data_IF_154847164160
#
_entry.id   IF_154847164160
#
_cell.length_a   1.000
_cell.length_b   1.000
_cell.length_c   1.000
_cell.angle_alpha   90.00
_cell.angle_beta   90.00
_cell.angle_gamma   90.00
#
_symmetry.space_group_name_H-M   'P 1'
#
loop_
_entity.id
_entity.type
_entity.pdbx_description
1 polymer ?
#
# COMPACT_ATOMS: atom_id res chain seq x y z
N UNK A 1 -38.50 -13.32 21.91
CA UNK A 1 -37.08 -13.29 21.28
C UNK A 1 -36.73 -12.03 22.12
N UNK A 2 -35.62 -12.24 22.78
CA UNK A 2 -34.59 -11.34 23.45
C UNK A 2 -33.68 -9.86 23.04
N UNK A 3 -33.92 -8.79 23.69
CA UNK A 3 -33.49 -7.74 23.10
C UNK A 3 -32.12 -7.17 22.85
N UNK A 4 -31.02 -8.02 23.72
CA UNK A 4 -29.97 -7.93 24.35
C UNK A 4 -28.61 -7.79 23.13
N UNK A 5 -29.25 -8.32 22.03
CA UNK A 5 -28.17 -7.78 21.02
C UNK A 5 -28.81 -6.93 19.91
N UNK A 6 -28.01 -5.96 20.10
CA UNK A 6 -28.38 -4.34 19.72
C UNK A 6 -26.91 -4.14 18.49
N UNK A 7 -27.18 -3.56 17.94
CA UNK A 7 -26.22 -3.01 17.04
C UNK A 7 -25.33 -1.58 18.03
N UNK A 8 -23.84 -1.33 17.66
CA UNK A 8 -23.03 -0.19 18.00
C UNK A 8 -23.33 0.96 17.00
N UNK A 9 -24.25 1.94 16.65
CA UNK A 9 -24.32 3.28 16.05
C UNK A 9 -23.34 4.12 16.50
N UNK A 10 -22.44 4.12 17.91
CA UNK A 10 -21.24 4.98 18.17
C UNK A 10 -20.35 4.51 18.24
N UNK A 11 -19.03 4.46 17.79
CA UNK A 11 -18.04 3.61 18.34
C UNK A 11 -17.51 3.95 19.74
N UNK A 12 -16.41 3.47 20.39
CA UNK A 12 -16.29 3.69 22.05
C UNK A 12 -15.07 5.11 21.86
N UNK A 13 -15.05 6.24 22.01
CA UNK A 13 -14.12 7.27 21.89
C UNK A 13 -12.59 7.01 22.92
N UNK A 14 -11.55 7.09 22.33
CA UNK A 14 -10.10 7.04 23.77
C UNK A 14 -10.51 8.61 24.20
N UNK A 15 -9.66 8.14 24.97
CA UNK A 15 -8.96 9.18 25.73
C UNK A 15 -9.45 9.49 27.45
N UNK A 16 -10.69 8.43 27.82
CA UNK A 16 -10.91 7.86 29.50
C UNK A 16 -10.24 7.29 30.39
N UNK A 17 -9.25 6.65 29.52
CA UNK A 17 -8.80 4.66 30.43
C UNK A 17 -7.86 4.84 29.53
N UNK A 18 -6.93 4.09 30.45
CA UNK A 18 -5.52 3.98 30.41
C UNK A 18 -4.50 4.95 29.12
N UNK A 19 -3.84 5.93 29.55
CA UNK A 19 -3.46 6.52 28.50
C UNK A 19 -4.12 7.81 28.14
N UNK A 20 -5.25 7.62 28.56
CA UNK A 20 -5.93 9.04 28.06
C UNK A 20 -6.21 9.67 29.76
N UNK A 21 -6.55 10.87 29.35
CA UNK A 21 -6.65 12.53 29.81
C UNK A 21 -6.52 12.25 31.72
N UNK A 22 -7.33 11.16 31.68
CA UNK A 22 -7.87 11.32 33.61
C UNK A 22 -7.17 10.20 33.83
N UNK A 23 -6.30 10.45 35.27
CA UNK A 23 -5.49 10.00 36.04
C UNK A 23 -6.49 9.61 37.12
N UNK A 24 -7.06 8.63 36.81
CA UNK A 24 -7.32 7.80 38.10
C UNK A 24 -6.03 6.99 38.92
N UNK A 25 -5.22 8.35 39.72
CA UNK A 25 -3.80 7.36 39.48
C UNK A 25 -3.17 6.41 38.65
N UNK A 26 -1.62 6.58 38.28
CA UNK A 26 -0.50 5.68 37.78
C UNK A 26 -0.68 4.09 38.19
N UNK A 27 -1.55 3.55 37.04
CA UNK A 27 -1.62 2.27 37.63
C UNK A 27 -0.40 1.57 37.58
N UNK A 28 -0.16 0.69 38.33
CA UNK A 28 1.09 -0.34 38.42
C UNK A 28 1.12 -1.48 38.05
N UNK A 29 0.20 -1.85 36.93
CA UNK A 29 -0.48 -3.09 36.57
C UNK A 29 0.21 -2.75 34.80
N UNK A 30 1.46 -3.67 34.57
CA UNK A 30 1.84 -3.52 32.77
C UNK A 30 1.35 -5.19 32.26
N UNK A 31 1.37 -4.75 31.25
CA UNK A 31 1.40 -6.00 30.20
C UNK A 31 2.57 -6.82 29.79
N UNK A 32 2.90 -8.30 29.57
CA UNK A 32 3.65 -8.33 29.37
C UNK A 32 4.93 -7.87 28.14
N UNK A 33 3.62 -7.11 27.24
CA UNK A 33 4.45 -6.11 25.90
C UNK A 33 4.57 -5.28 26.27
N UNK A 34 5.02 -4.68 27.71
CA UNK A 34 4.84 -2.87 28.21
C UNK A 34 6.52 -3.14 28.84
N UNK A 35 7.06 -4.51 29.08
CA UNK A 35 8.73 -4.51 29.50
C UNK A 35 9.38 -3.89 28.12
N UNK A 36 10.19 -3.45 28.51
CA UNK A 36 11.09 -2.63 28.15
C UNK A 36 12.15 -3.61 26.80
N UNK A 37 11.58 -3.28 25.63
CA UNK A 37 12.17 -3.80 24.49
C UNK A 37 12.13 -2.81 23.23
N UNK A 38 13.91 -3.32 22.78
CA UNK A 38 13.83 -2.49 21.60
C UNK A 38 14.13 -0.70 21.86
N UNK A 39 14.88 -0.91 22.91
CA UNK A 39 15.62 0.32 23.95
C UNK A 39 16.32 1.51 22.97
N UNK A 40 16.57 1.21 21.94
CA UNK A 40 17.94 1.92 21.16
C UNK A 40 17.47 1.99 19.48
N UNK A 41 16.91 3.49 19.29
CA UNK A 41 16.50 3.83 17.91
C UNK A 41 18.10 3.80 17.06
N UNK A 42 17.68 3.26 16.07
CA UNK A 42 19.07 2.81 14.64
C UNK A 42 18.93 3.95 14.10
N UNK A 43 19.77 5.17 14.07
CA UNK A 43 20.05 6.06 13.06
C UNK A 43 20.76 5.80 11.69
N UNK A 44 19.98 6.76 10.73
CA UNK A 44 20.35 6.17 9.32
C UNK A 44 21.72 6.88 9.54
N UNK A 45 22.66 5.65 8.51
CA UNK A 45 24.25 5.54 8.11
C UNK A 45 24.29 6.19 6.81
N UNK A 46 25.96 7.41 6.57
CA UNK A 46 25.76 7.63 5.19
C UNK A 46 25.40 6.26 4.16
N UNK A 47 24.75 7.01 3.14
CA UNK A 47 24.79 6.04 2.01
C UNK A 47 22.93 5.26 2.11
N UNK A 48 22.49 5.22 3.55
CA UNK A 48 21.17 4.55 3.81
C UNK A 48 19.94 6.49 3.68
N UNK A 49 20.91 7.31 2.85
CA UNK A 49 19.71 8.27 2.68
C UNK A 49 19.51 9.01 3.75
N UNK A 50 20.67 9.62 4.07
CA UNK A 50 20.89 9.93 5.99
C UNK A 50 20.03 11.87 5.03
N UNK A 51 20.22 12.16 6.05
CA UNK A 51 19.32 13.85 5.36
C UNK A 51 19.91 14.58 4.84
N UNK A 52 21.16 14.77 5.11
CA UNK A 52 22.19 15.19 4.82
C UNK A 52 22.92 15.22 3.59
N UNK A 53 22.39 13.51 3.29
CA UNK A 53 22.87 12.74 1.74
C UNK A 53 21.60 13.82 0.72
N UNK A 54 20.77 13.72 1.16
CA UNK A 54 19.61 14.01 0.43
C UNK A 54 19.24 15.43 -0.21
N UNK A 55 19.78 15.95 1.31
CA UNK A 55 20.27 17.76 0.76
C UNK A 55 21.02 18.43 -0.26
N UNK A 56 22.36 17.16 -0.37
CA UNK A 56 23.38 17.21 -1.48
C UNK A 56 22.61 16.98 -2.67
N UNK A 57 21.83 15.93 -2.92
CA UNK A 57 21.39 15.17 -4.32
C UNK A 57 20.46 15.99 -5.12
N UNK A 58 20.28 16.06 -6.50
CA UNK A 58 19.36 16.88 -7.20
C UNK A 58 18.76 15.31 -7.46
N UNK A 59 17.88 15.68 -6.54
CA UNK A 59 16.72 14.20 -6.89
C UNK A 59 15.95 14.00 -8.02
N UNK A 60 15.68 15.08 -8.84
CA UNK A 60 14.88 15.40 -10.13
C UNK A 60 15.54 14.80 -11.23
N UNK A 61 17.17 15.16 -11.45
CA UNK A 61 18.09 14.27 -12.38
C UNK A 61 17.86 12.93 -11.98
N UNK A 62 18.45 12.27 -11.23
CA UNK A 62 18.07 11.04 -10.54
C UNK A 62 16.77 10.29 -10.95
N UNK A 63 16.14 10.64 -10.57
CA UNK A 63 14.49 10.35 -11.34
C UNK A 63 14.59 10.36 -12.57
N UNK A 64 15.02 11.21 -13.77
CA UNK A 64 14.36 11.19 -15.22
C UNK A 64 15.67 10.43 -15.29
N UNK A 65 16.73 9.97 -15.02
CA UNK A 65 17.56 9.01 -15.07
C UNK A 65 17.43 7.85 -14.86
N UNK A 66 16.77 7.96 -13.99
CA UNK A 66 16.35 6.16 -13.26
C UNK A 66 15.26 5.67 -14.31
N UNK A 67 14.20 6.71 -14.76
CA UNK A 67 13.19 6.62 -15.59
C UNK A 67 13.52 5.83 -16.91
N UNK A 68 14.35 7.31 -17.62
CA UNK A 68 14.88 6.82 -18.86
C UNK A 68 15.72 4.97 -18.94
N UNK A 69 16.40 5.00 -17.87
CA UNK A 69 16.99 3.41 -17.64
C UNK A 69 15.54 2.64 -17.88
N UNK A 70 14.60 2.77 -17.06
CA UNK A 70 13.75 1.96 -16.88
C UNK A 70 12.70 1.31 -17.84
N UNK A 71 12.53 2.80 -19.05
CA UNK A 71 11.83 2.72 -19.83
C UNK A 71 12.47 1.82 -21.33
N UNK A 72 13.97 2.33 -21.94
CA UNK A 72 14.71 1.79 -22.21
C UNK A 72 14.89 0.17 -22.17
N UNK A 73 15.15 0.00 -20.93
CA UNK A 73 15.18 -1.54 -20.78
C UNK A 73 13.71 -2.28 -20.89
N UNK A 74 12.66 -1.42 -21.03
CA UNK A 74 11.03 -2.36 -20.67
C UNK A 74 10.40 -2.19 -22.17
N UNK A 75 11.34 -1.23 -23.07
CA UNK A 75 10.66 -1.09 -24.18
C UNK A 75 11.38 -1.93 -25.34
N UNK A 76 12.11 -2.51 -24.54
CA UNK A 76 13.44 -4.13 -25.08
C UNK A 76 11.77 -5.05 -24.94
N UNK A 77 11.89 -4.94 -23.83
CA UNK A 77 10.73 -6.25 -22.83
C UNK A 77 9.53 -6.17 -23.97
N UNK A 78 9.10 -4.90 -24.37
CA UNK A 78 7.93 -4.92 -24.66
C UNK A 78 7.75 -5.37 -26.18
N UNK A 79 8.83 -4.85 -27.38
CA UNK A 79 9.06 -4.62 -28.39
C UNK A 79 9.22 -6.57 -28.80
N UNK A 80 9.94 -7.63 -28.01
CA UNK A 80 10.50 -8.63 -27.65
C UNK A 80 9.15 -9.41 -27.46
N UNK A 81 8.22 -8.73 -26.57
CA UNK A 81 7.03 -9.74 -26.18
C UNK A 81 5.71 -9.85 -27.22
N UNK A 82 6.19 -8.69 -27.75
CA UNK A 82 5.11 -8.15 -29.33
C UNK A 82 5.24 -9.22 -30.36
N UNK A 83 6.60 -9.24 -30.83
CA UNK A 83 7.27 -9.76 -31.74
C UNK A 83 6.77 -11.38 -31.56
N UNK A 84 7.05 -11.77 -30.09
CA UNK A 84 6.89 -13.41 -30.06
C UNK A 84 5.85 -13.35 -30.44
N UNK A 85 4.86 -12.82 -30.02
CA UNK A 85 3.49 -12.74 -29.84
C UNK A 85 2.41 -12.74 -31.55
N UNK A 86 3.52 -11.97 -31.92
CA UNK A 86 2.64 -11.60 -33.48
C UNK A 86 3.36 -12.71 -34.46
N UNK A 87 4.49 -13.55 -34.07
CA UNK A 87 4.74 -14.86 -34.50
C UNK A 87 3.30 -16.01 -34.66
N UNK A 88 2.47 -15.82 -33.36
CA UNK A 88 1.54 -16.54 -33.72
C UNK A 88 -0.02 -16.70 -33.79
N UNK A 89 0.24 -15.70 -34.89
CA UNK A 89 -1.63 -15.46 -35.43
C UNK A 89 -1.52 -16.04 -36.63
N UNK A 90 -1.64 -17.37 -36.53
CA UNK A 90 -1.81 -18.25 -37.85
C UNK A 90 -2.62 -19.32 -37.20
N UNK A 91 -3.39 -19.46 -36.45
CA UNK A 91 -4.18 -20.58 -35.66
C UNK A 91 -5.57 -20.32 -34.64
N UNK A 92 -6.43 -19.49 -35.04
CA UNK A 92 -7.22 -19.40 -34.76
C UNK A 92 -8.92 -18.48 -36.00
N UNK A 93 -9.06 -19.38 -36.90
CA UNK A 93 -10.06 -20.00 -37.66
C UNK A 93 -10.86 -21.00 -36.52
N UNK A 94 -11.69 -19.83 -35.73
CA UNK A 94 -12.29 -20.92 -34.65
C UNK A 94 -12.91 -20.12 -33.59
N UNK A 95 -15.03 -20.45 -33.54
CA UNK A 95 -15.29 -19.52 -31.91
C UNK A 95 -15.32 -18.38 -32.15
N UNK A 96 -15.83 -17.87 -33.02
CA UNK A 96 -17.45 -17.15 -32.63
C UNK A 96 -17.80 -17.05 -30.99
N UNK A 97 -17.03 -16.14 -30.00
CA UNK A 97 -17.97 -16.27 -28.86
C UNK A 97 -18.83 -15.05 -28.75
N UNK A 98 -19.76 -15.33 -29.29
CA UNK A 98 -20.79 -14.47 -28.69
C UNK A 98 -21.00 -14.54 -26.94
N UNK A 99 -20.80 -12.85 -26.32
CA UNK A 99 -21.08 -12.74 -25.16
C UNK A 99 -21.09 -11.73 -24.94
N UNK A 100 -22.00 -11.23 -25.46
CA UNK A 100 -23.41 -10.10 -24.76
C UNK A 100 -22.78 -8.78 -23.90
N UNK A 101 -22.34 -7.88 -24.70
CA UNK A 101 -22.61 -6.86 -24.05
C UNK A 101 -23.67 -6.19 -22.96
N UNK A 102 -23.01 -6.37 -21.58
CA UNK A 102 -23.92 -6.56 -19.92
C UNK A 102 -23.00 -5.53 -19.56
N UNK A 103 -22.14 -4.46 -20.30
CA UNK A 103 -22.15 -3.08 -18.72
C UNK A 103 -23.43 -2.88 -17.91
N UNK A 104 -23.21 -3.07 -16.81
CA UNK A 104 -24.13 -2.70 -16.07
C UNK A 104 -23.70 -1.49 -15.76
N UNK A 105 -24.25 -0.50 -15.51
CA UNK A 105 -23.60 0.88 -14.95
C UNK A 105 -24.11 1.14 -13.09
N UNK A 106 -23.41 0.82 -12.77
CA UNK A 106 -22.76 1.62 -11.05
C UNK A 106 -23.85 2.78 -10.95
N UNK A 107 -24.89 2.49 -10.58
CA UNK A 107 -25.90 3.35 -10.09
C UNK A 107 -25.65 4.18 -8.22
N UNK A 108 -25.05 5.24 -8.61
CA UNK A 108 -24.97 6.09 -7.69
C UNK A 108 -26.14 6.26 -6.76
N UNK A 109 -26.45 6.10 -5.38
CA UNK A 109 -27.40 6.75 -4.52
C UNK A 109 -27.33 6.06 -3.12
N UNK A 110 -27.61 7.36 -2.22
CA UNK A 110 -27.91 6.69 -1.12
C UNK A 110 -26.76 6.11 0.10
#
# INVERSE_FOLDING_TARGET
MTTAARPTWAPAKGGNEQGGTRIFGPSQKYSSRDIASHTTLKPRKEGQDTHEDLQRRNLRDELEERERRHFSSKDKGYVEERDRRKGGLLLLEGTKRDAEDRIIPRSADA
#
